data_IF_796977530931
#
_entry.id   IF_796977530931
#
_cell.length_a   1.000
_cell.length_b   1.000
_cell.length_c   1.000
_cell.angle_alpha   90.00
_cell.angle_beta   90.00
_cell.angle_gamma   90.00
#
_symmetry.space_group_name_H-M   'P 1'
#
loop_
_entity.id
_entity.type
_entity.pdbx_description
1 polymer ?
#
# COMPACT_ATOMS: atom_id res chain seq x y z
N UNK A 1 48.47 -9.44 29.05
CA UNK A 1 47.46 -9.99 28.14
C UNK A 1 46.12 -9.84 28.24
N UNK A 2 45.43 -10.57 29.16
CA UNK A 2 44.16 -10.42 29.24
C UNK A 2 43.28 -9.22 29.63
N UNK A 3 43.64 -8.46 30.48
CA UNK A 3 43.90 -6.75 30.63
C UNK A 3 43.34 -5.82 29.26
N UNK A 4 44.58 -5.99 27.81
CA UNK A 4 44.70 -5.23 26.90
C UNK A 4 43.92 -6.01 25.96
N UNK A 5 43.40 -7.04 26.35
CA UNK A 5 42.53 -7.97 24.77
C UNK A 5 40.98 -7.38 25.74
N UNK A 6 40.46 -7.33 26.54
CA UNK A 6 39.26 -6.43 27.25
C UNK A 6 39.53 -5.16 26.67
N UNK A 7 40.60 -4.51 26.93
CA UNK A 7 39.97 -2.59 26.03
C UNK A 7 40.02 -2.60 24.60
N UNK A 8 40.50 -3.73 24.08
CA UNK A 8 40.35 -3.78 22.45
C UNK A 8 39.37 -4.09 22.06
N UNK A 9 38.97 -5.37 23.25
CA UNK A 9 37.60 -6.09 22.60
C UNK A 9 36.38 -4.53 22.91
N UNK A 10 36.73 -4.18 23.80
CA UNK A 10 35.27 -2.47 24.37
C UNK A 10 35.60 -1.88 23.46
N UNK A 11 36.95 -1.35 22.55
CA UNK A 11 37.18 -0.22 21.40
C UNK A 11 36.80 -0.84 20.33
N UNK A 12 36.58 -2.17 19.95
CA UNK A 12 35.94 -2.73 18.71
C UNK A 12 34.25 -2.54 18.93
N UNK A 13 33.81 -3.28 19.78
CA UNK A 13 32.61 -2.64 20.20
C UNK A 13 31.76 -1.41 19.97
N UNK A 14 32.40 -0.41 20.28
CA UNK A 14 31.66 1.34 20.20
C UNK A 14 32.14 1.43 18.75
N UNK A 15 33.43 0.89 17.99
CA UNK A 15 33.27 1.18 16.31
C UNK A 15 32.45 0.70 15.58
N UNK A 16 31.77 -0.40 16.32
CA UNK A 16 30.14 -1.55 15.47
C UNK A 16 29.22 -0.29 15.02
N UNK A 17 29.01 0.53 16.01
CA UNK A 17 27.74 1.22 16.27
C UNK A 17 28.21 2.91 15.60
N UNK A 18 29.51 3.14 15.11
CA UNK A 18 29.74 4.53 14.68
C UNK A 18 29.53 4.66 13.03
N UNK A 19 29.24 3.75 12.13
CA UNK A 19 29.08 4.16 10.80
C UNK A 19 27.55 4.16 9.88
N UNK A 20 26.77 3.56 10.97
CA UNK A 20 25.34 3.00 10.70
C UNK A 20 24.37 4.46 10.66
N UNK A 21 24.94 5.60 10.79
CA UNK A 21 23.35 6.60 10.80
C UNK A 21 23.24 7.09 9.85
N UNK A 22 24.42 7.36 8.85
CA UNK A 22 24.03 8.40 7.85
C UNK A 22 23.58 7.53 6.75
N UNK A 23 23.09 6.42 6.47
CA UNK A 23 22.62 5.65 5.60
C UNK A 23 21.45 5.31 5.87
N UNK A 24 20.97 5.46 6.97
CA UNK A 24 19.45 5.79 7.78
C UNK A 24 19.28 6.74 7.29
N UNK A 25 19.52 7.98 7.77
CA UNK A 25 19.03 8.81 7.02
C UNK A 25 18.81 9.91 5.78
N UNK A 26 20.08 9.11 4.88
CA UNK A 26 19.60 9.14 3.89
C UNK A 26 18.69 8.22 2.68
N UNK A 27 18.73 7.50 3.59
CA UNK A 27 17.44 6.55 3.38
C UNK A 27 15.90 7.26 3.53
N UNK A 28 15.86 7.44 4.74
CA UNK A 28 14.91 8.11 5.31
C UNK A 28 14.10 9.45 4.62
N UNK A 29 15.13 10.37 4.04
CA UNK A 29 15.16 11.29 3.60
C UNK A 29 14.57 11.32 2.08
N UNK A 30 15.17 10.55 1.29
CA UNK A 30 14.66 9.78 0.00
C UNK A 30 13.19 9.58 -0.28
N UNK A 31 12.83 8.13 1.17
CA UNK A 31 11.41 7.72 1.50
C UNK A 31 10.45 8.97 1.64
N UNK A 32 10.60 9.88 2.27
CA UNK A 32 9.94 11.17 2.88
C UNK A 32 10.05 12.30 1.22
N UNK A 33 10.51 12.58 0.42
CA UNK A 33 10.46 12.96 -0.61
C UNK A 33 9.58 12.43 -1.58
N UNK A 34 9.71 11.11 -1.93
CA UNK A 34 8.96 10.68 -2.66
C UNK A 34 7.43 10.28 -2.45
N UNK A 35 7.90 9.91 -1.11
CA UNK A 35 6.34 9.71 -0.07
C UNK A 35 5.44 11.40 -0.78
N UNK A 36 6.27 12.36 -0.54
CA UNK A 36 5.46 13.81 -0.95
C UNK A 36 5.45 13.70 -2.36
N UNK A 37 6.21 13.33 -3.32
CA UNK A 37 6.17 13.67 -4.65
C UNK A 37 4.52 13.16 -4.92
N UNK A 38 4.61 11.47 -4.32
CA UNK A 38 3.60 10.14 -4.82
C UNK A 38 1.87 10.96 -4.22
N UNK A 39 1.96 11.61 -3.04
CA UNK A 39 1.02 12.33 -2.32
C UNK A 39 0.60 13.27 -3.01
N UNK A 40 1.38 14.32 -3.92
CA UNK A 40 0.96 15.00 -4.75
C UNK A 40 0.25 14.57 -6.04
N UNK A 41 0.67 13.82 -6.61
CA UNK A 41 0.45 12.77 -7.74
C UNK A 41 -1.07 12.08 -7.22
N UNK A 42 -1.34 11.21 -6.23
CA UNK A 42 -2.40 10.69 -6.33
C UNK A 42 -2.74 11.10 -4.69
N UNK A 43 -4.12 11.71 -4.85
CA UNK A 43 -5.08 12.38 -3.85
C UNK A 43 -5.41 11.10 -2.75
N UNK A 44 -5.51 9.52 -3.10
CA UNK A 44 -6.04 8.56 -2.61
C UNK A 44 -4.79 7.78 -1.76
N UNK A 45 -3.22 8.47 -2.09
CA UNK A 45 -2.14 7.88 -1.27
C UNK A 45 -2.55 7.47 0.03
N UNK A 46 -1.87 6.63 0.37
CA UNK A 46 -1.69 6.09 1.61
C UNK A 46 -0.38 6.69 2.18
N UNK A 47 -0.68 7.26 3.27
CA UNK A 47 0.62 7.86 4.12
C UNK A 47 1.26 6.21 4.99
N UNK A 48 2.31 6.32 4.88
CA UNK A 48 3.14 5.17 5.53
C UNK A 48 2.88 3.90 4.36
N UNK A 49 2.59 4.15 3.54
CA UNK A 49 2.46 2.43 2.69
C UNK A 49 3.54 2.32 1.63
N UNK A 50 4.57 3.36 1.61
CA UNK A 50 5.81 3.05 0.88
C UNK A 50 6.44 1.99 1.04
N UNK A 51 6.80 1.55 0.00
CA UNK A 51 7.76 0.38 0.11
C UNK A 51 9.31 0.83 -1.10
N UNK A 52 9.76 1.05 -1.10
CA UNK A 52 11.29 0.72 -1.65
C UNK A 52 11.95 0.19 -2.33
N UNK A 53 12.01 -0.53 -3.36
CA UNK A 53 12.63 -1.86 -3.94
C UNK A 53 13.84 -1.63 -4.92
N UNK A 54 14.78 -2.34 -5.19
CA UNK A 54 15.66 -2.41 -6.70
C UNK A 54 16.20 -1.11 -6.68
N UNK A 55 16.60 -0.05 -5.73
CA UNK A 55 17.48 1.00 -5.41
C UNK A 55 18.78 1.42 -6.35
N UNK A 56 18.68 1.48 -7.34
CA UNK A 56 20.39 1.62 -8.32
C UNK A 56 20.16 3.43 -8.69
N UNK A 57 21.42 3.85 -8.54
CA UNK A 57 22.34 4.61 -8.83
C UNK A 57 22.83 5.07 -10.39
N UNK A 58 22.04 6.22 -10.67
CA UNK A 58 22.94 6.30 -12.60
C UNK A 58 23.66 7.41 -11.75
N UNK A 59 24.86 7.71 -13.07
CA UNK A 59 25.17 8.72 -13.23
C UNK A 59 24.48 9.68 -14.30
N UNK A 60 24.58 11.42 -13.94
CA UNK A 60 23.79 11.85 -14.68
C UNK A 60 25.08 11.89 -15.76
N UNK A 61 23.91 12.14 -17.16
CA UNK A 61 24.89 12.81 -18.73
C UNK A 61 24.19 13.81 -18.92
N UNK A 62 23.23 14.62 -18.74
CA UNK A 62 22.61 15.40 -19.25
C UNK A 62 22.71 16.74 -18.31
N UNK A 63 23.38 17.72 -19.03
CA UNK A 63 24.09 19.09 -18.50
C UNK A 63 22.61 19.77 -18.18
N UNK A 64 21.39 19.46 -18.39
CA UNK A 64 20.64 19.94 -18.79
C UNK A 64 19.44 19.90 -17.36
N UNK A 65 19.79 18.54 -16.69
CA UNK A 65 19.59 18.35 -15.23
C UNK A 65 20.70 18.19 -14.46
N UNK A 66 20.39 19.69 -13.45
CA UNK A 66 21.34 19.68 -12.29
C UNK A 66 21.13 19.11 -11.16
N UNK A 67 21.57 17.77 -11.42
CA UNK A 67 22.04 16.82 -11.12
C UNK A 67 22.81 15.83 -11.18
N UNK A 68 23.88 15.69 -10.11
CA UNK A 68 25.19 14.92 -10.60
C UNK A 68 24.77 13.12 -10.90
N UNK A 69 24.03 12.94 -9.86
CA UNK A 69 23.34 11.57 -9.50
C UNK A 69 21.45 11.17 -9.59
N UNK A 70 21.55 10.09 -10.52
CA UNK A 70 19.95 9.74 -10.17
C UNK A 70 19.47 8.74 -9.64
N UNK A 71 19.02 8.35 -8.70
CA UNK A 71 18.46 6.85 -8.40
C UNK A 71 17.16 6.77 -8.66
N UNK A 72 17.20 5.53 -9.46
CA UNK A 72 16.23 4.88 -9.76
C UNK A 72 15.43 4.07 -8.39
N UNK A 73 14.20 3.60 -8.09
CA UNK A 73 13.77 2.75 -7.14
C UNK A 73 12.10 2.46 -7.79
N UNK A 74 12.31 1.46 -7.72
CA UNK A 74 10.27 0.54 -7.66
C UNK A 74 9.81 0.80 -6.36
N UNK A 75 8.99 1.47 -6.68
CA UNK A 75 7.90 2.39 -5.59
C UNK A 75 6.69 1.48 -5.36
N UNK A 76 6.56 0.62 -4.53
CA UNK A 76 5.00 -0.30 -4.32
C UNK A 76 4.39 0.88 -3.06
N UNK A 77 3.21 1.04 -3.02
CA UNK A 77 2.06 1.61 -2.08
C UNK A 77 0.87 1.52 -2.30
N UNK A 78 0.00 2.05 -1.10
CA UNK A 78 -0.80 1.20 -1.67
C UNK A 78 -1.59 2.43 -1.57
N UNK A 79 -2.71 2.96 -2.83
CA UNK A 79 -3.88 3.99 -2.45
C UNK A 79 -5.19 3.19 -2.30
N UNK A 80 -6.28 4.24 -1.13
CA UNK A 80 -7.65 3.95 -1.15
C UNK A 80 -8.61 5.21 -1.38
N UNK A 81 -9.38 4.35 -2.35
CA UNK A 81 -10.58 4.97 -2.86
C UNK A 81 -11.95 5.20 -1.89
N UNK A 82 -12.31 6.42 -1.82
CA UNK A 82 -13.57 6.57 -1.22
C UNK A 82 -13.76 5.53 0.44
N UNK A 83 -12.44 5.68 0.94
CA UNK A 83 -12.11 4.53 2.19
C UNK A 83 -12.22 3.00 1.95
N UNK A 84 -12.84 2.69 1.46
CA UNK A 84 -13.15 1.31 0.88
C UNK A 84 -12.54 0.80 -0.01
N UNK A 85 -12.20 1.50 -1.25
CA UNK A 85 -11.37 0.24 -2.57
C UNK A 85 -9.84 0.41 -1.93
N UNK A 86 -8.93 -0.58 -1.32
CA UNK A 86 -7.70 -0.73 -1.64
C UNK A 86 -7.24 -0.92 -2.45
N UNK A 87 -5.94 -0.40 -3.21
CA UNK A 87 -5.08 -0.77 -4.71
C UNK A 87 -4.03 -0.77 -4.22
N UNK A 88 -3.12 -1.90 -4.41
CA UNK A 88 -1.84 -1.98 -4.53
C UNK A 88 -1.28 -1.45 -6.07
N UNK A 89 -0.71 -0.29 -5.83
CA UNK A 89 0.14 0.30 -7.05
C UNK A 89 1.73 0.06 -6.91
N UNK A 90 2.47 -0.44 -8.25
CA UNK A 90 3.94 -0.52 -8.29
C UNK A 90 4.17 0.52 -9.62
N UNK A 91 5.32 1.62 -9.10
CA UNK A 91 5.34 2.16 -9.91
C UNK A 91 6.96 2.75 -10.06
N UNK A 92 8.03 3.01 -11.22
CA UNK A 92 9.24 3.34 -11.12
C UNK A 92 9.16 4.95 -10.55
N UNK A 93 10.14 4.73 -9.38
CA UNK A 93 10.14 6.79 -9.38
C UNK A 93 11.87 6.57 -9.49
N UNK A 94 11.97 8.31 -9.73
CA UNK A 94 13.16 8.95 -9.80
C UNK A 94 13.15 9.80 -8.97
N UNK A 95 14.51 9.99 -8.48
CA UNK A 95 14.40 10.85 -7.01
C UNK A 95 16.13 11.56 -7.53
N UNK A 96 16.50 12.70 -7.38
CA UNK A 96 17.35 13.58 -7.75
C UNK A 96 17.94 13.79 -6.10
N UNK A 97 19.33 13.55 -5.60
CA UNK A 97 19.38 13.51 -4.29
C UNK A 97 20.12 14.78 -4.01
N UNK A 98 21.07 15.61 -5.12
CA UNK A 98 21.30 16.93 -4.60
C UNK A 98 20.11 17.97 -4.29
N UNK A 99 18.95 18.32 -5.11
CA UNK A 99 17.86 19.02 -4.93
C UNK A 99 17.00 18.25 -4.24
N UNK A 100 17.08 17.46 -3.70
CA UNK A 100 15.83 16.31 -2.57
C UNK A 100 14.34 16.68 -3.57
N UNK A 101 14.28 16.19 -4.82
CA UNK A 101 13.30 16.17 -5.90
C UNK A 101 13.07 15.04 -6.34
N UNK A 102 11.69 14.50 -6.41
CA UNK A 102 11.74 13.77 -7.45
C UNK A 102 11.42 13.78 -8.95
N UNK A 103 11.93 13.43 -9.71
CA UNK A 103 11.95 13.64 -11.36
C UNK A 103 11.00 12.75 -12.13
N UNK A 104 10.81 13.26 -12.76
CA UNK A 104 9.96 12.65 -13.91
C UNK A 104 10.15 12.03 -14.72
N UNK A 105 9.79 10.82 -15.52
CA UNK A 105 10.51 9.60 -16.57
C UNK A 105 10.71 10.45 -17.53
N UNK A 106 10.29 11.70 -18.04
CA UNK A 106 10.81 12.37 -19.12
C UNK A 106 11.55 13.46 -19.30
N UNK A 107 11.90 13.68 -17.98
CA UNK A 107 13.47 14.52 -17.76
C UNK A 107 14.52 13.19 -17.33
N UNK A 108 14.33 12.15 -17.15
CA UNK A 108 15.20 11.19 -16.46
C UNK A 108 15.70 10.40 -17.68
N UNK A 109 14.65 10.11 -19.12
CA UNK A 109 15.14 9.55 -20.10
C UNK A 109 16.46 10.10 -21.13
N UNK A 110 16.54 11.31 -21.21
CA UNK A 110 17.58 11.72 -21.77
C UNK A 110 18.97 12.17 -20.90
N UNK A 111 18.83 11.47 -19.75
CA UNK A 111 20.04 11.62 -18.86
C UNK A 111 21.02 10.67 -19.07
N UNK A 112 20.71 9.26 -18.85
CA UNK A 112 21.18 8.33 -19.16
C UNK A 112 20.88 6.68 -19.63
N UNK A 113 21.50 6.01 -21.01
CA UNK A 113 20.70 4.92 -21.75
C UNK A 113 20.11 3.63 -20.79
N UNK A 114 21.01 3.65 -20.04
CA UNK A 114 20.79 2.77 -18.78
C UNK A 114 19.73 2.79 -17.91
N UNK A 115 19.04 4.05 -17.69
CA UNK A 115 17.35 4.25 -17.26
C UNK A 115 16.84 3.85 -17.69
N UNK A 116 16.90 3.81 -19.19
CA UNK A 116 15.70 3.51 -19.97
C UNK A 116 16.13 1.53 -20.09
N UNK A 117 17.13 1.33 -19.94
CA UNK A 117 17.24 -0.54 -19.62
C UNK A 117 16.35 -0.78 -18.42
N UNK A 118 16.83 -0.03 -17.34
CA UNK A 118 16.38 -0.13 -16.10
C UNK A 118 14.55 0.11 -16.32
N UNK A 119 14.26 0.65 -17.14
CA UNK A 119 12.69 0.71 -17.05
C UNK A 119 11.76 -0.33 -17.67
N UNK A 120 13.09 -0.37 -18.41
CA UNK A 120 12.33 -1.68 -19.31
C UNK A 120 11.89 -3.05 -18.97
N UNK A 121 13.14 -3.26 -17.40
CA UNK A 121 13.48 -4.38 -16.78
C UNK A 121 12.32 -5.19 -16.11
N UNK A 122 11.73 -3.06 -15.54
CA UNK A 122 10.66 -3.30 -14.34
C UNK A 122 9.60 -2.92 -15.23
N UNK A 123 9.39 -3.00 -16.08
CA UNK A 123 8.06 -3.00 -16.97
C UNK A 123 6.59 -4.22 -16.51
N UNK A 124 7.66 -5.08 -16.04
CA UNK A 124 6.42 -6.05 -15.68
C UNK A 124 6.27 -6.19 -14.52
N UNK A 125 6.68 -5.04 -14.19
CA UNK A 125 6.52 -5.22 -12.33
C UNK A 125 5.40 -4.05 -12.15
N UNK A 126 6.00 -3.10 -12.97
CA UNK A 126 4.91 -2.07 -12.86
C UNK A 126 3.18 -2.38 -13.25
N UNK A 127 2.57 -2.38 -12.35
CA UNK A 127 0.99 -2.63 -12.15
C UNK A 127 0.43 -2.03 -11.07
N UNK A 128 -1.08 -1.97 -11.50
CA UNK A 128 -2.04 -1.48 -10.16
C UNK A 128 -3.07 -3.14 -10.13
N UNK A 129 -3.25 -3.21 -9.38
CA UNK A 129 -3.97 -3.88 -8.64
C UNK A 129 -5.03 -4.17 -7.31
N UNK A 130 -6.58 -3.89 -7.59
CA UNK A 130 -7.13 -3.74 -6.41
C UNK A 130 -7.47 -4.94 -5.47
N UNK A 131 -7.61 -5.09 -4.39
CA UNK A 131 -7.96 -5.73 -3.24
C UNK A 131 -9.29 -6.01 -3.69
N UNK A 132 -9.41 -7.46 -3.87
CA UNK A 132 -11.07 -7.90 -3.93
C UNK A 132 -11.69 -8.01 -3.01
N UNK A 133 -11.34 -8.02 -1.61
CA UNK A 133 -11.55 -8.16 -0.40
C UNK A 133 -13.26 -7.94 -0.14
N UNK A 134 -13.43 -6.44 -0.12
CA UNK A 134 -14.19 -5.58 -0.76
C UNK A 134 -15.52 -5.96 -1.75
N UNK A 135 -15.00 -6.22 -2.94
CA UNK A 135 -16.17 -6.62 -3.64
C UNK A 135 -16.69 -7.82 -3.34
N UNK A 136 -16.08 -8.89 -2.62
CA UNK A 136 -16.17 -10.01 -3.02
C UNK A 136 -17.55 -9.99 -1.27
N UNK A 137 -16.94 -9.38 -0.71
CA UNK A 137 -18.06 -9.31 0.56
C UNK A 137 -19.28 -8.44 -0.20
N UNK A 138 -19.15 -7.50 -0.91
CA UNK A 138 -20.80 -6.93 -1.04
C UNK A 138 -21.16 -7.88 -2.11
N UNK A 139 -20.27 -8.80 -2.99
CA UNK A 139 -21.31 -9.68 -3.59
C UNK A 139 -21.58 -10.95 -2.80
N UNK A 140 -21.19 -10.99 -1.81
CA UNK A 140 -21.60 -11.95 -0.42
C UNK A 140 -23.25 -11.47 0.35
N UNK A 141 -23.50 -10.24 0.48
CA UNK A 141 -24.50 -9.60 0.79
C UNK A 141 -25.59 -10.13 0.03
N UNK A 142 -25.24 -9.47 -1.05
CA UNK A 142 -26.60 -10.06 -2.64
C UNK A 142 -26.63 -11.43 -2.66
N UNK A 143 -25.47 -12.05 -1.87
CA UNK A 143 -26.51 -13.65 -2.87
C UNK A 143 -27.14 -14.10 -0.90
N UNK A 144 -26.38 -13.70 0.07
CA UNK A 144 -26.33 -14.07 1.61
C UNK A 144 -27.74 -13.59 1.90
N UNK A 145 -28.19 -11.77 2.05
CA UNK A 145 -29.61 -11.50 1.96
C UNK A 145 -30.67 -12.16 1.36
N UNK A 146 -31.15 -12.89 0.59
CA UNK A 146 -31.90 -13.08 -0.55
C UNK A 146 -31.99 -14.38 0.02
N UNK A 147 -30.84 -15.46 0.27
CA UNK A 147 -31.08 -16.76 1.37
C UNK A 147 -31.25 -16.37 2.05
N UNK A 148 -30.93 -15.59 3.00
CA UNK A 148 -31.68 -15.45 4.14
C UNK A 148 -33.04 -15.25 4.70
N UNK A 149 -33.39 -14.37 3.56
CA UNK A 149 -35.09 -14.35 3.43
C UNK A 149 -35.46 -15.27 2.77
N UNK A 150 -35.20 -16.31 2.36
CA UNK A 150 -35.87 -17.39 1.43
C UNK A 150 -36.06 -18.84 2.67
N UNK A 151 -34.82 -18.40 3.02
CA UNK A 151 -34.62 -19.77 4.19
C UNK A 151 -35.27 -20.14 5.41
N UNK A 152 -34.76 -18.67 6.08
CA UNK A 152 -35.53 -18.04 7.95
C UNK A 152 -36.11 -17.46 7.46
N UNK A 153 -36.48 -16.25 6.86
CA UNK A 153 -37.46 -15.14 7.23
C UNK A 153 -38.93 -15.88 6.88
N UNK A 154 -39.15 -16.15 4.82
CA UNK A 154 -40.24 -17.27 4.97
C UNK A 154 -40.83 -18.19 5.92
N UNK A 155 -40.00 -19.01 6.02
CA UNK A 155 -40.55 -20.19 7.39
C UNK A 155 -41.41 -19.71 8.28
N UNK A 156 -40.37 -18.53 8.91
CA UNK A 156 -41.17 -17.74 10.34
C UNK A 156 -42.27 -16.59 10.08
N UNK A 157 -42.69 -16.19 9.15
CA UNK A 157 -43.61 -15.43 8.49
C UNK A 157 -44.69 -16.45 8.53
N UNK A 158 -44.92 -17.83 7.53
CA UNK A 158 -46.04 -18.81 8.25
C UNK A 158 -45.85 -19.83 8.75
N UNK A 159 -45.35 -19.31 10.15
CA UNK A 159 -45.51 -19.82 11.64
C UNK A 159 -46.79 -18.79 12.08
N UNK A 160 -47.29 -18.04 11.50
CA UNK A 160 -48.87 -17.72 12.14
C UNK A 160 -49.47 -18.69 12.70
N UNK A 161 -49.52 -19.95 12.33
CA UNK A 161 -50.40 -20.88 13.18
C UNK A 161 -49.64 -21.22 14.41
N UNK A 162 -48.07 -21.08 14.51
CA UNK A 162 -47.44 -21.83 15.99
C UNK A 162 -47.92 -20.13 16.61
N UNK A 163 -47.61 -18.99 16.04
CA UNK A 163 -47.72 -17.84 17.05
C UNK A 163 -49.02 -17.90 17.20
N UNK A 164 -50.24 -17.82 16.82
CA UNK A 164 -51.53 -17.82 16.84
C UNK A 164 -51.87 -18.87 17.61
N UNK A 165 -51.31 -19.70 17.88
CA UNK A 165 -51.51 -20.98 18.91
C UNK A 165 -50.42 -20.45 20.39
N UNK A 166 -49.20 -19.95 20.17
CA UNK A 166 -48.31 -19.85 21.43
C UNK A 166 -49.49 -18.58 22.04
N UNK A 167 -50.14 -17.34 21.47
CA UNK A 167 -50.57 -16.19 22.20
C UNK A 167 -52.38 -16.26 21.74
N UNK A 168 -53.05 -18.06 22.05
CA UNK A 168 -54.47 -18.22 22.11
C UNK A 168 -55.10 -17.30 21.56
N UNK A 169 -55.04 -16.94 19.80
CA UNK A 169 -55.61 -15.90 19.78
C UNK A 169 -56.65 -17.01 18.33
N UNK A 170 -56.69 -18.25 18.10
CA UNK A 170 -57.84 -18.64 17.69
C UNK A 170 -59.67 -18.89 18.07
N UNK A 171 -59.21 -18.46 19.47
CA UNK A 171 -60.49 -18.22 20.25
C UNK A 171 -61.53 -17.11 20.00
N UNK A 172 -61.11 -16.31 19.88
CA UNK A 172 -61.06 -14.53 19.66
C UNK A 172 -62.02 -14.06 18.79
N UNK A 173 -62.58 -15.49 17.61
CA UNK A 173 -63.76 -15.34 16.49
C UNK A 173 -64.90 -16.06 17.96
N UNK A 174 -65.29 -14.59 18.67
CA UNK A 174 -66.58 -15.02 18.94
C UNK A 174 -67.75 -14.46 17.63
N UNK A 175 -68.69 -15.47 17.30
CA UNK A 175 -69.40 -15.01 16.43
C UNK A 175 -70.44 -14.11 16.49
N UNK A 176 -70.59 -12.98 15.94
CA UNK A 176 -71.83 -11.78 15.81
C UNK A 176 -72.65 -12.69 15.04
N UNK A 177 -73.68 -13.42 15.61
CA UNK A 177 -75.20 -13.34 15.70
C UNK A 177 -75.44 -12.36 15.43
#
# INVERSE_FOLDING_TARGET
MKKLMSLLSLFALVLMFATGVSAAEASKEMTTTIEKGLKDKHKDFKEGSLELSDVQTFSNGDSELEATEIVGAVATYKTVRDNVFSFDRTEIVYFNPDKKEMLTEQAVAKANPDIVKYSKSHKNDVGVHMDWIVVTLLLSIIILVPLYILTVWEKRQYLTTEFKLANNLYNQQATYR
#
